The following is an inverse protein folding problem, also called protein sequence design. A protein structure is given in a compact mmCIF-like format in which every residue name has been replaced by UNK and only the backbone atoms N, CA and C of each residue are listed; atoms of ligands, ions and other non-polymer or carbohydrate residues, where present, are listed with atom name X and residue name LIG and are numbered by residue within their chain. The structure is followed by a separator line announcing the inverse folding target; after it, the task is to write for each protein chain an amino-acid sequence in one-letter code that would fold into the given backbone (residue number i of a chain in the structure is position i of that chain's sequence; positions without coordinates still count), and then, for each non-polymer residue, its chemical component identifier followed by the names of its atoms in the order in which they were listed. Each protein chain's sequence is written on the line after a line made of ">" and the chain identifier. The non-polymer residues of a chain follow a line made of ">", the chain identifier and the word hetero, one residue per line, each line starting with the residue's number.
data_IF_094172195417
#
_entry.id   IF_094172195417
#
_cell.length_a   1.000
_cell.length_b   1.000
_cell.length_c   1.000
_cell.angle_alpha   90.00
_cell.angle_beta   90.00
_cell.angle_gamma   90.00
#
_symmetry.space_group_name_H-M   'P 1'
#
loop_
_entity.id
_entity.type
_entity.pdbx_description
1 polymer ?
#
# COMPACT_ATOMS: atom_id res chain seq x y z
N UNK A 1 15.11 3.19 18.83
CA UNK A 1 14.14 4.06 19.54
C UNK A 1 13.74 5.28 18.63
N UNK A 2 15.00 6.17 18.39
CA UNK A 2 15.08 7.23 17.08
C UNK A 2 13.92 7.06 16.17
N UNK A 3 14.29 5.76 15.24
CA UNK A 3 13.35 5.44 13.90
C UNK A 3 11.83 5.36 14.04
N UNK A 4 10.99 5.20 14.75
CA UNK A 4 10.07 4.76 15.04
C UNK A 4 9.21 6.08 15.41
N UNK A 5 10.05 7.26 16.46
CA UNK A 5 9.23 8.59 16.85
C UNK A 5 9.49 9.12 15.27
N UNK A 6 10.58 8.72 14.05
CA UNK A 6 10.25 9.86 12.72
C UNK A 6 9.41 9.07 12.02
N UNK A 7 8.93 7.82 12.15
CA UNK A 7 8.23 7.20 11.21
C UNK A 7 6.57 7.45 11.18
N UNK A 8 6.34 8.03 12.66
CA UNK A 8 5.25 8.21 13.39
C UNK A 8 4.71 9.84 12.54
N UNK A 9 5.45 10.51 12.68
CA UNK A 9 5.35 11.77 12.15
C UNK A 9 5.67 11.35 10.72
N UNK A 10 5.89 10.99 9.78
CA UNK A 10 5.91 10.67 8.21
C UNK A 10 4.26 10.01 8.62
N UNK A 11 3.89 9.44 8.72
CA UNK A 11 2.38 8.40 9.06
C UNK A 11 1.13 9.86 9.05
N UNK A 12 1.83 10.82 9.83
CA UNK A 12 0.25 12.03 10.08
C UNK A 12 1.01 12.99 9.24
N UNK A 13 2.19 12.75 8.66
CA UNK A 13 2.23 13.71 7.58
C UNK A 13 1.31 13.48 6.30
N UNK A 14 1.55 12.30 6.31
CA UNK A 14 0.95 11.55 5.22
C UNK A 14 -0.79 12.33 4.89
N UNK A 15 -0.99 11.67 6.19
CA UNK A 15 -2.52 11.22 6.72
C UNK A 15 -3.03 12.99 6.44
N UNK A 16 -2.58 14.30 6.68
CA UNK A 16 -2.80 15.13 6.37
C UNK A 16 -2.14 16.08 5.32
N UNK A 17 -1.74 15.67 4.03
CA UNK A 17 -1.64 15.64 3.09
C UNK A 17 -2.70 15.26 2.11
N UNK A 18 -2.98 13.97 2.70
CA UNK A 18 -3.88 13.14 1.69
C UNK A 18 -5.59 13.68 2.30
N UNK A 19 -5.79 14.27 3.33
CA UNK A 19 -6.97 15.16 3.46
C UNK A 19 -7.46 16.12 3.19
N UNK A 20 -5.78 16.92 2.70
CA UNK A 20 -5.80 18.45 2.02
C UNK A 20 -6.06 17.95 0.59
N UNK A 21 -5.71 17.08 0.23
CA UNK A 21 -5.93 16.94 -1.27
C UNK A 21 -7.53 16.46 -1.09
N UNK A 22 -8.08 15.30 -0.74
CA UNK A 22 -9.34 14.96 -0.96
C UNK A 22 -10.25 16.10 -0.80
N UNK A 23 -9.94 17.36 0.13
CA UNK A 23 -10.58 17.98 0.28
C UNK A 23 -10.56 19.57 -0.86
N UNK A 24 -9.25 19.50 -1.59
CA UNK A 24 -9.19 20.03 -2.95
C UNK A 24 -9.38 19.18 -4.09
N UNK A 25 -10.02 18.19 -4.18
CA UNK A 25 -10.31 17.35 -5.09
C UNK A 25 -11.68 17.43 -5.18
N UNK A 26 -12.36 17.65 -4.05
CA UNK A 26 -14.12 17.84 -3.70
C UNK A 26 -13.96 18.83 -4.35
N UNK A 27 -13.36 20.28 -3.82
CA UNK A 27 -13.89 21.56 -4.02
C UNK A 27 -13.51 21.54 -5.24
N UNK A 28 -12.74 20.99 -6.24
CA UNK A 28 -12.47 21.22 -7.83
C UNK A 28 -13.71 20.38 -8.60
N UNK A 29 -14.37 19.41 -7.98
CA UNK A 29 -15.80 18.60 -8.64
C UNK A 29 -16.38 19.67 -7.76
N UNK A 30 -16.81 20.18 -6.94
CA UNK A 30 -17.72 20.73 -6.87
C UNK A 30 -17.71 22.59 -7.67
N UNK A 31 -16.21 23.20 -7.93
CA UNK A 31 -16.71 24.43 -8.07
C UNK A 31 -16.61 24.28 -9.85
N UNK A 32 -15.90 23.26 -10.58
CA UNK A 32 -15.58 22.73 -11.85
C UNK A 32 -16.67 21.92 -12.65
N UNK A 33 -18.17 22.81 -12.70
CA UNK A 33 -18.60 22.78 -14.19
C UNK A 33 -19.37 20.54 -14.40
N UNK A 34 -19.02 19.91 -13.76
CA UNK A 34 -18.93 18.34 -14.01
C UNK A 34 -20.33 18.06 -14.02
N UNK A 35 -21.18 19.05 -12.72
CA UNK A 35 -22.47 18.62 -13.32
C UNK A 35 -23.51 19.05 -14.44
N UNK A 36 -23.16 20.19 -14.47
CA UNK A 36 -23.91 20.77 -16.04
C UNK A 36 -23.20 19.77 -17.35
N UNK A 37 -22.40 19.01 -17.39
CA UNK A 37 -21.82 18.08 -18.06
C UNK A 37 -22.34 16.56 -18.19
N UNK A 38 -22.40 16.00 -16.99
CA UNK A 38 -23.53 15.25 -17.11
C UNK A 38 -25.14 14.80 -17.26
N UNK A 39 -25.51 16.34 -16.77
CA UNK A 39 -26.90 16.59 -17.68
C UNK A 39 -27.07 16.62 -18.78
N UNK A 40 -25.79 17.10 -19.89
CA UNK A 40 -25.74 17.09 -21.43
C UNK A 40 -25.24 15.52 -22.37
N UNK A 41 -24.78 14.72 -21.29
CA UNK A 41 -24.97 13.21 -21.40
C UNK A 41 -25.63 12.62 -21.40
N UNK A 42 -26.76 12.31 -21.04
CA UNK A 42 -27.72 11.57 -21.19
C UNK A 42 -27.89 10.52 -22.34
N UNK A 43 -27.46 11.21 -23.65
CA UNK A 43 -27.29 10.15 -24.69
C UNK A 43 -26.52 8.94 -23.95
N UNK A 44 -25.60 9.25 -23.33
CA UNK A 44 -24.12 8.22 -23.45
C UNK A 44 -24.66 7.61 -22.48
N UNK A 45 -25.92 7.36 -21.48
CA UNK A 45 -26.41 6.06 -20.72
C UNK A 45 -27.62 5.60 -22.15
N UNK A 46 -27.96 5.40 -22.58
CA UNK A 46 -28.21 5.25 -24.01
C UNK A 46 -27.21 3.86 -24.55
N UNK A 47 -26.27 4.88 -24.78
CA UNK A 47 -25.03 3.96 -25.27
C UNK A 47 -24.32 2.33 -24.18
N UNK A 48 -23.96 3.28 -22.78
CA UNK A 48 -23.97 2.07 -21.92
C UNK A 48 -25.03 1.24 -21.55
N UNK A 49 -26.26 1.55 -22.36
CA UNK A 49 -27.31 0.17 -21.78
C UNK A 49 -27.04 -0.55 -22.97
N UNK A 50 -26.92 -0.41 -24.14
CA UNK A 50 -26.69 -0.67 -25.01
C UNK A 50 -25.07 -1.66 -25.26
N UNK A 51 -24.28 -1.31 -24.78
CA UNK A 51 -22.84 -1.83 -24.28
C UNK A 51 -22.88 -2.87 -23.25
N UNK A 52 -23.93 -2.45 -22.50
CA UNK A 52 -24.01 -3.37 -21.29
C UNK A 52 -25.13 -5.22 -22.01
N UNK A 53 -25.69 -4.51 -22.77
CA UNK A 53 -26.78 -5.46 -23.20
C UNK A 53 -26.05 -6.24 -24.32
N UNK A 54 -25.13 -5.85 -24.93
CA UNK A 54 -23.93 -6.00 -25.93
C UNK A 54 -23.03 -7.10 -24.88
N UNK A 55 -22.79 -6.80 -23.98
CA UNK A 55 -21.83 -7.49 -23.19
C UNK A 55 -22.16 -8.80 -22.55
N UNK A 56 -23.72 -8.52 -21.60
CA UNK A 56 -24.19 -9.74 -21.01
C UNK A 56 -25.25 -10.82 -22.14
N UNK A 57 -25.33 -10.31 -23.31
CA UNK A 57 -26.13 -10.74 -24.30
C UNK A 57 -25.29 -12.40 -24.77
N UNK A 58 -23.57 -12.44 -24.82
CA UNK A 58 -23.07 -13.86 -24.48
C UNK A 58 -22.88 -14.33 -26.25
N UNK A 59 -23.86 -13.85 -27.13
CA UNK A 59 -24.09 -14.25 -28.31
C UNK A 59 -22.78 -13.76 -29.38
N UNK A 60 -21.84 -13.08 -29.17
CA UNK A 60 -20.91 -12.20 -29.93
C UNK A 60 -19.44 -13.56 -29.71
N UNK A 61 -19.26 -14.13 -30.54
CA UNK A 61 -18.16 -15.01 -30.76
C UNK A 61 -16.82 -13.99 -30.75
N UNK A 62 -15.12 -14.21 -30.52
CA UNK A 62 -14.44 -13.53 -30.07
C UNK A 62 -13.93 -12.37 -31.62
N UNK A 63 -14.63 -13.19 -32.53
CA UNK A 63 -14.50 -11.85 -33.97
C UNK A 63 -15.42 -10.50 -33.75
N UNK A 64 -16.69 -10.77 -33.00
CA UNK A 64 -16.94 -9.60 -32.64
C UNK A 64 -16.56 -8.51 -32.13
N UNK A 65 -16.05 -9.12 -30.54
CA UNK A 65 -15.52 -8.42 -29.73
C UNK A 65 -14.23 -8.01 -30.30
N UNK A 66 -13.21 -8.46 -31.20
CA UNK A 66 -12.44 -7.67 -31.86
C UNK A 66 -12.72 -6.61 -32.53
N UNK A 67 -13.69 -6.78 -33.24
CA UNK A 67 -14.22 -5.99 -34.13
C UNK A 67 -14.85 -4.49 -32.98
N UNK A 68 -15.26 -4.74 -32.12
CA UNK A 68 -16.23 -3.95 -31.39
C UNK A 68 -14.93 -2.94 -31.04
N UNK A 69 -13.75 -3.98 -30.14
CA UNK A 69 -12.62 -3.05 -29.80
C UNK A 69 -11.94 -2.50 -30.75
N UNK A 70 -11.80 -2.89 -32.08
CA UNK A 70 -10.84 -2.21 -32.98
C UNK A 70 -11.97 -0.57 -33.35
N UNK A 71 -13.43 -0.87 -33.47
CA UNK A 71 -14.10 -0.02 -33.96
C UNK A 71 -14.00 1.58 -32.58
N UNK A 72 -13.40 0.83 -31.40
CA UNK A 72 -13.92 1.98 -30.30
C UNK A 72 -12.28 2.81 -30.31
N UNK A 73 -11.39 1.98 -30.32
CA UNK A 73 -9.66 2.58 -30.56
C UNK A 73 -9.93 3.44 -31.93
N UNK A 74 -10.57 3.34 -33.01
CA UNK A 74 -10.65 4.26 -34.14
C UNK A 74 -11.12 5.39 -34.13
N UNK A 75 -12.90 5.28 -33.05
CA UNK A 75 -13.41 6.02 -32.56
C UNK A 75 -12.51 7.13 -31.74
N UNK A 76 -11.91 6.48 -30.57
CA UNK A 76 -10.96 7.51 -29.81
C UNK A 76 -9.91 8.08 -30.12
N UNK A 77 -9.33 7.66 -31.36
CA UNK A 77 -8.17 7.86 -32.03
C UNK A 77 -8.38 9.58 -33.15
N UNK A 78 -9.81 9.15 -33.58
CA UNK A 78 -10.31 10.08 -34.62
C UNK A 78 -10.66 11.09 -33.85
N UNK A 79 -11.35 10.86 -32.30
CA UNK A 79 -11.56 11.71 -31.45
C UNK A 79 -10.49 12.91 -31.01
N UNK A 80 -9.58 11.94 -30.99
CA UNK A 80 -7.88 12.52 -30.12
C UNK A 80 -7.85 13.45 -31.36
N UNK A 81 -7.17 13.01 -32.57
CA UNK A 81 -7.47 13.97 -33.78
C UNK A 81 -7.90 15.22 -34.47
N UNK A 82 -9.63 14.98 -34.17
CA UNK A 82 -10.22 16.24 -34.32
C UNK A 82 -10.23 17.18 -33.07
N UNK A 83 -9.75 16.60 -31.86
CA UNK A 83 -9.63 17.41 -30.44
C UNK A 83 -7.87 18.06 -30.86
N UNK A 84 -7.20 17.41 -31.54
CA UNK A 84 -5.91 18.27 -31.92
C UNK A 84 -6.10 19.28 -32.54
N UNK A 85 -6.83 19.44 -34.18
CA UNK A 85 -7.68 19.94 -34.64
C UNK A 85 -7.74 21.56 -34.08
N UNK A 86 -8.85 21.34 -32.97
CA UNK A 86 -9.47 22.60 -32.63
C UNK A 86 -8.80 22.91 -31.41
N UNK A 87 -7.63 22.14 -31.10
CA UNK A 87 -6.60 22.70 -29.92
C UNK A 87 -5.86 23.75 -30.80
N UNK A 88 -5.38 23.13 -31.72
CA UNK A 88 -4.20 23.69 -32.63
C UNK A 88 -4.63 25.21 -33.21
N UNK A 89 -6.53 25.09 -33.18
CA UNK A 89 -7.12 26.51 -33.78
C UNK A 89 -6.96 27.54 -32.40
N UNK A 90 -6.92 26.99 -31.19
CA UNK A 90 -6.95 27.90 -29.76
C UNK A 90 -5.52 27.81 -29.50
N UNK A 91 -4.96 29.02 -30.67
CA UNK A 91 -3.74 29.51 -30.56
C UNK A 91 -3.91 31.09 -29.75
N UNK A 92 -4.75 31.07 -28.14
CA UNK A 92 -4.62 31.70 -27.64
C UNK A 92 -4.08 31.59 -26.35
N UNK A 93 -2.98 32.25 -26.02
CA UNK A 93 -2.22 32.44 -25.09
C UNK A 93 -2.88 31.67 -23.50
N UNK A 94 -3.73 31.71 -23.06
CA UNK A 94 -4.29 30.79 -22.62
C UNK A 94 -4.35 29.05 -22.45
N UNK A 95 -4.47 29.10 -23.56
CA UNK A 95 -4.22 27.38 -23.93
C UNK A 95 -2.83 26.90 -23.70
N UNK A 96 -1.74 27.75 -23.91
CA UNK A 96 -0.74 26.80 -24.24
C UNK A 96 0.07 27.64 -22.58
N UNK A 97 -0.47 28.48 -21.53
CA UNK A 97 -0.04 28.92 -20.38
C UNK A 97 -0.31 27.29 -19.54
N UNK A 98 -2.08 27.20 -19.80
CA UNK A 98 -2.62 25.88 -19.13
C UNK A 98 -1.79 24.39 -19.17
N UNK A 99 -1.20 24.15 -20.50
CA UNK A 99 -0.55 23.16 -21.18
C UNK A 99 0.98 23.07 -20.13
N UNK A 100 1.63 24.32 -20.08
CA UNK A 100 3.04 24.60 -19.72
C UNK A 100 2.81 24.57 -18.22
N UNK A 101 2.08 24.83 -17.63
CA UNK A 101 1.55 24.65 -15.87
C UNK A 101 1.33 23.47 -15.87
N UNK A 102 0.67 22.39 -16.66
CA UNK A 102 0.51 20.85 -16.43
C UNK A 102 1.78 20.62 -16.27
N UNK A 103 2.44 20.42 -17.30
CA UNK A 103 4.20 19.80 -17.89
C UNK A 103 4.93 20.09 -16.88
N UNK A 104 4.54 21.70 -16.07
CA UNK A 104 5.78 22.23 -15.28
C UNK A 104 5.27 21.77 -13.93
N UNK A 105 3.84 20.87 -13.54
CA UNK A 105 3.99 20.01 -12.84
C UNK A 105 3.91 18.87 -12.63
N UNK A 106 3.99 18.19 -13.81
CA UNK A 106 4.51 16.70 -13.73
C UNK A 106 5.78 16.83 -13.58
N UNK A 107 6.48 17.23 -14.46
CA UNK A 107 8.20 17.42 -13.78
C UNK A 107 8.72 17.60 -13.17
N UNK A 108 8.07 19.00 -11.92
CA UNK A 108 8.22 19.25 -10.65
C UNK A 108 7.81 18.32 -9.86
N UNK A 109 6.52 17.44 -10.00
CA UNK A 109 6.25 16.20 -9.38
C UNK A 109 7.40 14.66 -9.43
N UNK A 110 7.46 14.44 -10.67
CA UNK A 110 8.45 13.69 -11.07
C UNK A 110 9.84 14.28 -10.36
N UNK A 111 10.23 15.12 -10.28
CA UNK A 111 11.54 16.03 -9.67
C UNK A 111 11.56 15.50 -8.17
N UNK A 112 10.05 16.27 -7.61
CA UNK A 112 10.03 16.03 -6.14
C UNK A 112 10.21 14.18 -5.79
N UNK A 113 9.17 13.35 -6.70
CA UNK A 113 8.79 11.97 -6.52
C UNK A 113 10.65 11.57 -6.46
N UNK A 114 11.37 11.93 -7.29
CA UNK A 114 12.88 11.27 -7.67
C UNK A 114 13.75 11.42 -6.07
N UNK A 115 13.44 13.33 -5.84
CA UNK A 115 14.28 13.59 -4.62
C UNK A 115 13.87 12.77 -3.43
N UNK A 116 12.49 12.63 -3.04
CA UNK A 116 11.86 12.12 -1.79
C UNK A 116 11.69 10.77 -1.82
N UNK A 117 11.87 9.99 -2.89
CA UNK A 117 12.07 8.63 -3.05
C UNK A 117 13.67 7.89 -1.96
N UNK A 118 12.75 7.87 -0.87
CA UNK A 118 13.59 7.02 -0.02
C UNK A 118 13.98 6.02 -1.21
N UNK A 119 15.60 6.21 -1.61
CA UNK A 119 16.24 4.79 -2.35
C UNK A 119 15.46 3.67 -1.09
N UNK A 120 14.63 2.75 -1.43
CA UNK A 120 14.97 1.66 -0.94
C UNK A 120 15.95 0.76 -1.43
N UNK A 121 17.92 1.46 -0.19
CA UNK A 121 18.16 0.32 -0.17
C UNK A 121 17.84 -0.71 0.12
N UNK A 122 18.14 -2.23 -0.41
CA UNK A 122 17.85 -3.06 -0.51
C UNK A 122 19.23 -2.96 0.67
N UNK A 123 19.75 -4.57 1.68
CA UNK A 123 19.55 -4.89 2.41
C UNK A 123 21.33 -4.00 2.66
N UNK A 124 21.12 -2.89 3.66
CA UNK A 124 22.48 -2.25 3.64
C UNK A 124 21.71 -0.94 4.80
N UNK A 125 22.75 -1.51 6.00
CA UNK A 125 22.52 -0.58 7.30
C UNK A 125 21.65 -1.50 8.51
N UNK A 126 21.87 -2.68 8.49
CA UNK A 126 21.09 -3.43 10.07
C UNK A 126 22.33 -4.16 10.01
N UNK A 127 23.90 -3.90 9.07
CA UNK A 127 24.84 -5.32 9.82
C UNK A 127 25.94 -4.25 10.29
N UNK A 128 25.79 -2.88 10.84
CA UNK A 128 26.67 -2.29 11.17
C UNK A 128 27.24 -2.34 13.06
N UNK A 129 26.29 -2.57 13.65
CA UNK A 129 26.04 -2.94 15.52
C UNK A 129 25.60 -3.91 16.20
N UNK A 130 24.92 -4.91 15.05
CA UNK A 130 24.24 -6.17 16.15
C UNK A 130 25.23 -7.11 15.48
N UNK A 131 25.93 -7.58 16.73
CA UNK A 131 26.79 -8.88 16.37
C UNK A 131 26.11 -10.02 16.37
N UNK A 132 25.65 -9.97 14.68
CA UNK A 132 24.45 -11.05 14.47
C UNK A 132 25.43 -12.36 14.38
N UNK A 133 25.35 -13.33 15.24
CA UNK A 133 26.25 -14.72 15.44
C UNK A 133 25.95 -15.31 14.11
N UNK A 134 26.52 -16.12 13.15
CA UNK A 134 26.35 -16.59 12.22
C UNK A 134 25.07 -18.31 12.67
N UNK A 135 24.69 -18.78 11.71
CA UNK A 135 23.90 -19.84 12.20
C UNK A 135 24.32 -20.42 12.20
N UNK A 136 23.88 -21.82 13.34
CA UNK A 136 24.85 -22.90 14.16
C UNK A 136 25.55 -22.37 15.16
N UNK A 137 26.10 -21.26 15.62
CA UNK A 137 26.35 -20.76 16.63
C UNK A 137 24.97 -20.78 18.12
N UNK A 138 25.61 -20.76 19.31
CA UNK A 138 24.59 -21.37 20.11
C UNK A 138 24.17 -19.83 20.51
N UNK A 139 22.62 -19.71 20.60
CA UNK A 139 21.74 -18.30 20.60
C UNK A 139 22.44 -17.47 22.14
N UNK A 140 22.35 -16.58 21.74
CA UNK A 140 22.57 -15.69 22.62
C UNK A 140 22.17 -15.47 24.22
N UNK A 141 22.61 -15.65 25.61
CA UNK A 141 21.80 -15.62 26.91
C UNK A 141 21.11 -14.68 26.44
N UNK A 142 19.57 -14.71 27.01
CA UNK A 142 18.92 -13.47 27.13
C UNK A 142 18.01 -13.89 28.75
N UNK A 143 18.06 -12.97 29.36
CA UNK A 143 16.88 -13.01 30.62
C UNK A 143 15.85 -12.11 30.68
N UNK A 144 14.35 -12.40 30.32
CA UNK A 144 13.65 -11.49 30.16
C UNK A 144 12.44 -11.65 31.28
N UNK A 145 11.60 -10.94 31.54
CA UNK A 145 10.49 -10.82 32.52
C UNK A 145 9.17 -11.62 31.44
N UNK A 146 8.87 -12.94 32.21
CA UNK A 146 7.48 -13.52 31.71
C UNK A 146 6.06 -12.50 32.11
N UNK A 147 4.82 -12.97 32.24
CA UNK A 147 3.64 -12.34 32.26
C UNK A 147 3.46 -12.29 33.88
N UNK A 148 4.20 -13.21 34.82
CA UNK A 148 4.38 -13.40 36.00
C UNK A 148 4.92 -12.02 36.79
N UNK A 149 5.87 -11.73 36.30
CA UNK A 149 7.29 -11.12 36.61
C UNK A 149 8.48 -11.79 36.85
N UNK A 150 8.34 -12.82 36.70
CA UNK A 150 9.74 -14.33 36.97
C UNK A 150 10.36 -13.67 36.07
N UNK A 151 12.08 -13.86 35.77
CA UNK A 151 13.04 -14.59 35.56
C UNK A 151 12.76 -15.21 34.43
N UNK A 152 12.95 -15.15 33.44
CA UNK A 152 12.63 -16.46 32.23
C UNK A 152 14.10 -15.94 31.20
N UNK A 153 14.63 -17.58 31.33
CA UNK A 153 15.74 -17.13 30.10
C UNK A 153 15.78 -17.97 29.54
N UNK A 154 16.52 -17.86 27.78
CA UNK A 154 16.73 -18.76 27.20
C UNK A 154 17.08 -20.19 27.17
N UNK A 155 17.86 -20.30 28.32
CA UNK A 155 19.12 -21.49 28.41
C UNK A 155 17.83 -22.87 29.45
N UNK A 156 16.82 -22.11 29.93
CA UNK A 156 15.46 -22.80 30.75
C UNK A 156 15.23 -23.53 29.35
N UNK A 157 15.37 -23.52 28.37
CA UNK A 157 14.62 -24.22 27.42
C UNK A 157 15.26 -25.05 26.64
N UNK A 158 16.80 -25.34 26.76
CA UNK A 158 17.66 -26.32 26.44
C UNK A 158 16.84 -27.43 25.99
N UNK A 159 17.31 -28.27 25.06
CA UNK A 159 16.87 -29.76 24.88
C UNK A 159 15.17 -29.98 23.85
N UNK A 160 14.88 -28.73 23.87
CA UNK A 160 13.69 -28.40 22.77
C UNK A 160 14.38 -27.47 22.10
N UNK A 161 13.15 -27.80 20.68
CA UNK A 161 13.29 -26.77 19.38
C UNK A 161 12.46 -25.82 19.53
N UNK A 162 13.10 -24.81 20.06
CA UNK A 162 12.69 -23.11 20.48
C UNK A 162 12.26 -22.28 19.50
N UNK A 163 11.14 -22.19 18.98
CA UNK A 163 10.89 -20.79 17.97
C UNK A 163 10.21 -19.86 18.59
N UNK A 164 11.06 -18.75 18.25
CA UNK A 164 11.22 -17.54 19.08
C UNK A 164 11.03 -16.81 18.40
N UNK A 165 9.40 -16.28 18.27
CA UNK A 165 8.56 -14.84 17.72
C UNK A 165 8.81 -14.06 18.49
N UNK A 166 9.22 -12.29 17.74
CA UNK A 166 9.13 -11.50 18.17
C UNK A 166 7.74 -10.84 17.27
N UNK A 167 6.71 -9.95 18.42
CA UNK A 167 5.33 -9.50 17.94
C UNK A 167 5.18 -8.46 19.36
N UNK A 168 4.42 -7.63 18.18
CA UNK A 168 3.83 -6.27 19.40
C UNK A 168 2.57 -6.43 18.87
N UNK A 169 1.40 -5.41 19.86
CA UNK A 169 -0.02 -5.41 20.05
C UNK A 169 -0.18 -4.38 18.83
N UNK A 170 0.44 -3.52 18.32
CA UNK A 170 0.38 -3.06 17.27
C UNK A 170 0.96 -3.44 15.63
N UNK A 171 1.26 -4.80 16.08
CA UNK A 171 1.82 -6.19 14.80
C UNK A 171 0.46 -6.68 14.08
N UNK A 172 -0.67 -5.66 13.28
CA UNK A 172 -1.39 -6.31 12.78
C UNK A 172 -1.47 -7.72 11.66
N UNK A 173 -0.15 -8.01 10.95
CA UNK A 173 0.00 -9.60 10.50
C UNK A 173 0.53 -10.48 11.65
N UNK A 174 1.08 -10.10 12.78
CA UNK A 174 1.47 -10.90 13.76
C UNK A 174 -0.64 -11.53 14.50
N UNK A 175 -1.39 -10.97 14.38
CA UNK A 175 -2.48 -11.32 14.79
C UNK A 175 -2.85 -12.50 14.01
N UNK A 176 -2.46 -12.34 12.41
CA UNK A 176 -2.90 -13.01 11.28
C UNK A 176 -2.06 -14.66 11.54
N UNK A 177 -0.47 -14.36 12.04
CA UNK A 177 0.26 -15.20 12.22
C UNK A 177 0.00 -16.21 13.41
N UNK A 178 -0.44 -15.78 14.66
CA UNK A 178 -0.80 -16.50 16.11
C UNK A 178 -1.58 -17.40 15.71
N UNK A 179 -2.43 -17.80 15.21
CA UNK A 179 -3.57 -19.40 14.96
C UNK A 179 -2.48 -20.17 14.62
N UNK A 180 -1.21 -19.94 13.86
CA UNK A 180 -0.87 -21.20 13.64
C UNK A 180 0.58 -21.11 14.24
N UNK A 181 0.76 -20.63 14.82
CA UNK A 181 1.93 -20.59 15.73
C UNK A 181 1.18 -21.70 16.96
N UNK A 182 0.35 -21.53 17.25
CA UNK A 182 -0.75 -22.21 18.62
C UNK A 182 -0.81 -23.69 17.85
N UNK A 183 -1.09 -23.68 16.87
CA UNK A 183 -1.36 -24.58 16.43
C UNK A 183 -0.36 -25.74 15.81
N UNK A 184 1.04 -25.17 15.48
CA UNK A 184 2.07 -25.55 15.80
C UNK A 184 2.99 -26.48 16.84
N UNK A 185 2.56 -25.12 17.69
CA UNK A 185 2.79 -25.80 19.45
C UNK A 185 2.46 -27.18 19.99
N UNK A 186 0.84 -27.00 19.59
CA UNK A 186 -0.03 -28.25 20.22
C UNK A 186 0.40 -29.40 19.06
N UNK A 187 0.56 -29.29 17.79
CA UNK A 187 0.74 -30.22 17.05
C UNK A 187 2.31 -30.66 17.21
N UNK A 188 3.37 -30.22 17.57
CA UNK A 188 4.83 -30.76 18.01
C UNK A 188 5.43 -30.88 19.66
N UNK A 189 4.37 -30.21 20.42
CA UNK A 189 4.96 -29.79 21.50
C UNK A 189 5.76 -31.69 22.49
N UNK A 190 4.63 -32.56 22.07
CA UNK A 190 5.24 -34.11 22.34
C UNK A 190 6.27 -34.45 22.33
N UNK A 191 7.08 -33.61 20.82
CA UNK A 191 8.41 -33.84 19.96
C UNK A 191 9.11 -33.04 20.63
N UNK A 192 8.83 -32.27 22.03
CA UNK A 192 10.04 -31.48 22.29
C UNK A 192 10.58 -29.86 21.48
N UNK A 193 9.30 -29.76 20.71
CA UNK A 193 8.95 -28.23 19.82
C UNK A 193 8.32 -27.25 21.26
N UNK A 194 8.70 -26.25 21.21
CA UNK A 194 7.77 -24.94 22.14
C UNK A 194 7.81 -23.63 21.17
N UNK A 195 7.03 -22.83 20.80
CA UNK A 195 6.84 -21.13 20.55
C UNK A 195 7.31 -20.21 21.74
N UNK A 196 7.89 -19.49 21.77
CA UNK A 196 8.48 -18.22 22.75
C UNK A 196 8.27 -17.39 22.18
N UNK A 197 7.00 -16.40 22.65
CA UNK A 197 6.71 -15.33 21.86
C UNK A 197 7.23 -13.84 22.44
N UNK A 198 7.81 -13.13 21.74
CA UNK A 198 8.98 -12.41 23.42
C UNK A 198 7.88 -10.49 22.66
N UNK A 199 7.00 -10.28 23.48
CA UNK A 199 6.37 -8.82 22.89
C UNK A 199 7.82 -8.04 23.18
N UNK A 200 7.31 -6.81 22.15
CA UNK A 200 8.39 -5.95 22.02
C UNK A 200 7.51 -4.41 22.29
N UNK A 201 6.30 -4.27 22.88
CA UNK A 201 5.67 -3.26 22.98
C UNK A 201 6.27 -2.51 24.48
N UNK A 202 6.53 -1.08 24.36
CA UNK A 202 7.07 -0.71 25.06
C UNK A 202 6.22 0.04 26.46
N UNK A 203 5.31 -0.37 26.77
CA UNK A 203 4.57 -0.61 27.63
C UNK A 203 4.14 -2.14 28.45
N UNK A 204 5.19 -3.20 27.82
CA UNK A 204 5.45 -4.51 28.23
C UNK A 204 4.15 -4.94 28.89
N UNK A 205 4.38 -5.59 30.19
CA UNK A 205 3.37 -6.59 30.89
C UNK A 205 1.85 -5.87 30.55
N UNK A 206 1.78 -4.01 30.37
CA UNK A 206 0.00 -3.95 30.47
C UNK A 206 -0.31 -3.61 29.51
N UNK A 207 0.77 -3.83 28.11
CA UNK A 207 0.10 -4.06 26.53
C UNK A 207 -0.74 -5.27 26.36
N UNK A 208 -0.62 -6.74 27.02
CA UNK A 208 -0.38 -7.91 26.73
C UNK A 208 -1.20 -8.65 27.58
N UNK A 209 -1.44 -7.88 28.80
CA UNK A 209 -1.79 -8.97 30.00
C UNK A 209 -3.38 -9.05 29.41
N UNK A 210 -4.55 -9.65 29.84
CA UNK A 210 -5.52 -9.54 29.86
C UNK A 210 -6.33 -9.24 30.74
#
# INVERSE_FOLDING_TARGET
>A
MTFYKNFRRYLHAVELFSGALLLFIGGLVFFNKLTWLTAKLSFLNVIVLWLEHALTSGRGGTTFWLLAGVAVAVVVVLAVIRRWEKIASMQGSKTILAVATVIALIIGTYYADKATRVKATGPEKYTEQANVKPVGQPAPEITFKDLDGKDATLSQYKGKVVLVNFWATWCEPCYVEIPWLIEMQQKYEARGFTVLGISMDEEGKSAVAP
#
